data_IF_306695695011
#
_entry.id   IF_306695695011
#
_cell.length_a   1.000
_cell.length_b   1.000
_cell.length_c   1.000
_cell.angle_alpha   90.00
_cell.angle_beta   90.00
_cell.angle_gamma   90.00
#
_symmetry.space_group_name_H-M   'P 1'
#
loop_
_entity.id
_entity.type
_entity.pdbx_description
1 polymer ?
#
# COMPACT_ATOMS: atom_id res chain seq x y z
N UNK A 1 2.09 17.57 1.66
CA UNK A 1 1.23 16.28 1.46
C UNK A 1 1.87 15.39 1.45
N UNK A 2 0.84 14.25 2.20
CA UNK A 2 1.85 12.52 2.05
C UNK A 2 2.89 12.07 1.02
N UNK A 3 2.08 12.04 -0.25
CA UNK A 3 2.13 11.71 -1.09
C UNK A 3 3.65 11.79 -1.90
N UNK A 4 3.22 13.41 -2.10
CA UNK A 4 4.71 13.65 -2.37
C UNK A 4 5.95 13.64 -1.65
N UNK A 5 5.86 13.38 0.12
CA UNK A 5 7.23 13.11 1.18
C UNK A 5 7.46 11.44 0.54
N UNK A 6 6.28 11.06 0.78
CA UNK A 6 6.89 9.31 -0.40
C UNK A 6 7.38 9.16 -1.37
N UNK A 7 6.94 9.62 -2.26
CA UNK A 7 7.16 9.66 -3.72
C UNK A 7 9.39 10.08 -3.68
N UNK A 8 9.35 11.31 -2.63
CA UNK A 8 10.72 11.30 -2.50
C UNK A 8 11.39 10.50 -2.24
N UNK A 9 11.08 10.16 -0.52
CA UNK A 9 11.71 8.87 0.26
C UNK A 9 11.92 7.82 -1.15
N UNK A 10 10.92 7.45 -1.71
CA UNK A 10 10.97 5.54 -2.21
C UNK A 10 12.35 6.46 -3.92
N UNK A 11 12.64 7.98 -4.61
CA UNK A 11 13.14 7.79 -5.35
C UNK A 11 14.76 8.18 -4.93
N UNK A 12 14.93 8.47 -3.67
CA UNK A 12 16.06 8.34 -2.73
C UNK A 12 16.83 6.97 -2.83
N UNK A 13 15.60 6.44 -1.64
CA UNK A 13 16.33 5.31 -1.32
C UNK A 13 16.43 4.02 -2.58
N UNK A 14 15.91 3.92 -3.39
CA UNK A 14 15.75 3.30 -4.77
C UNK A 14 17.13 3.57 -5.29
N UNK A 15 17.49 5.16 -5.75
CA UNK A 15 18.28 5.29 -6.49
C UNK A 15 17.98 5.22 -8.31
N UNK A 16 16.22 5.51 -8.24
CA UNK A 16 15.73 5.23 -9.54
C UNK A 16 14.47 6.66 -9.61
N UNK A 17 14.19 7.28 -10.66
CA UNK A 17 13.58 8.39 -10.67
C UNK A 17 11.94 7.31 -11.12
N UNK A 18 10.86 8.13 -10.13
CA UNK A 18 9.40 7.38 -10.58
C UNK A 18 9.29 8.19 -11.89
N UNK A 19 9.05 7.78 -13.20
CA UNK A 19 8.43 8.12 -14.83
C UNK A 19 6.83 7.97 -14.83
N UNK A 20 6.21 7.60 -14.15
CA UNK A 20 4.86 7.27 -14.68
C UNK A 20 4.02 6.39 -13.27
N UNK A 21 3.14 7.52 -12.65
CA UNK A 21 1.93 7.18 -11.60
C UNK A 21 0.55 6.72 -11.97
N UNK A 22 -0.05 6.01 -11.48
CA UNK A 22 -1.65 5.42 -11.99
C UNK A 22 -2.21 5.23 -10.74
N UNK A 23 -3.05 6.19 -10.56
CA UNK A 23 -4.08 5.96 -9.63
C UNK A 23 -5.87 6.06 -10.13
N UNK A 24 -6.89 5.73 -9.65
CA UNK A 24 -8.06 6.16 -9.60
C UNK A 24 -8.18 7.21 -9.42
N UNK A 25 -9.11 8.16 -9.83
CA UNK A 25 -10.01 9.61 -10.01
C UNK A 25 -10.30 9.84 -8.15
N UNK A 26 -9.52 9.32 -7.22
CA UNK A 26 -10.05 9.64 -5.90
C UNK A 26 -9.22 11.37 -5.83
N UNK A 27 -10.26 12.06 -5.06
CA UNK A 27 -9.67 13.45 -4.98
C UNK A 27 -8.28 13.79 -3.77
N UNK A 28 -8.18 12.68 -3.16
CA UNK A 28 -7.02 12.53 -2.64
C UNK A 28 -5.63 12.38 -3.68
N UNK A 29 -5.80 12.06 -4.41
CA UNK A 29 -4.66 11.47 -6.19
C UNK A 29 -5.00 12.77 -7.14
N UNK A 30 -6.04 13.46 -7.04
CA UNK A 30 -6.27 14.40 -8.07
C UNK A 30 -6.49 15.73 -7.21
N UNK A 31 -5.57 16.20 -7.07
CA UNK A 31 -5.93 17.27 -6.65
C UNK A 31 -4.28 18.77 -7.26
N UNK A 32 -4.88 20.24 -7.41
CA UNK A 32 -3.76 20.56 -7.99
C UNK A 32 -2.50 20.67 -7.20
N UNK A 33 -2.10 20.62 -6.61
CA UNK A 33 -0.76 20.41 -5.89
C UNK A 33 0.33 19.66 -6.23
N UNK A 34 -0.53 18.04 -6.10
CA UNK A 34 0.07 17.04 -6.82
C UNK A 34 0.00 17.04 -8.16
N UNK A 35 -0.65 18.10 -9.42
CA UNK A 35 -0.64 18.21 -10.76
C UNK A 35 0.76 18.94 -10.55
N UNK A 36 1.08 19.98 -10.35
CA UNK A 36 2.13 21.20 -10.40
C UNK A 36 3.21 20.35 -10.08
N UNK A 37 3.29 19.38 -8.80
CA UNK A 37 4.40 18.66 -8.81
C UNK A 37 4.87 17.54 -9.57
N UNK A 38 3.90 16.80 -10.29
CA UNK A 38 4.58 15.39 -11.11
C UNK A 38 4.67 16.23 -12.28
N UNK A 39 4.13 17.80 -13.05
CA UNK A 39 4.77 18.83 -14.03
C UNK A 39 6.41 19.07 -13.82
N UNK A 40 6.65 19.16 -12.60
CA UNK A 40 7.56 20.26 -12.23
C UNK A 40 9.00 18.81 -11.88
N UNK A 41 8.68 17.84 -11.64
CA UNK A 41 9.64 16.79 -11.51
C UNK A 41 9.74 15.83 -12.92
N UNK A 42 8.40 16.19 -13.96
CA UNK A 42 8.07 15.42 -15.29
C UNK A 42 7.65 13.73 -14.69
N UNK A 43 7.19 13.46 -13.80
CA UNK A 43 6.07 12.16 -13.73
C UNK A 43 5.02 12.13 -14.35
N UNK A 44 4.75 11.18 -15.30
CA UNK A 44 3.56 11.16 -15.82
C UNK A 44 2.58 10.76 -15.11
N UNK A 45 1.24 11.40 -14.92
CA UNK A 45 0.26 10.82 -13.96
C UNK A 45 -0.80 10.60 -14.76
N UNK A 46 -1.45 9.48 -14.68
CA UNK A 46 -2.29 8.49 -15.60
C UNK A 46 -3.82 8.38 -14.01
N UNK A 47 -4.89 8.78 -14.63
CA UNK A 47 -6.01 8.23 -13.83
C UNK A 47 -7.17 6.92 -14.20
N UNK A 48 -7.29 6.39 -13.37
CA UNK A 48 -8.01 5.14 -14.50
C UNK A 48 -9.39 5.49 -14.07
N UNK A 49 -10.51 5.12 -14.95
CA UNK A 49 -11.57 5.34 -15.42
C UNK A 49 -12.61 4.98 -13.60
N UNK A 50 -13.27 5.48 -12.75
CA UNK A 50 -13.84 4.77 -12.04
C UNK A 50 -14.63 3.50 -12.31
N UNK A 51 -14.43 2.62 -11.50
CA UNK A 51 -14.55 0.83 -11.66
C UNK A 51 -14.14 0.02 -12.71
N UNK A 52 -12.40 0.54 -13.71
CA UNK A 52 -12.79 -0.05 -15.09
C UNK A 52 -11.25 -0.45 -15.22
N UNK A 53 -10.17 -0.34 -13.80
CA UNK A 53 -9.37 -0.48 -14.19
C UNK A 53 -8.98 -1.93 -13.20
N UNK A 54 -8.72 -3.05 -14.05
CA UNK A 54 -7.99 -4.34 -13.59
C UNK A 54 -6.67 -4.40 -12.77
N UNK A 55 -5.84 -3.38 -13.47
CA UNK A 55 -4.99 -2.55 -12.27
C UNK A 55 -4.94 -2.38 -10.82
N UNK A 56 -6.37 -1.55 -10.61
CA UNK A 56 -6.19 -0.78 -9.32
C UNK A 56 -6.63 -2.37 -8.67
N UNK A 57 -7.78 -3.23 -9.08
CA UNK A 57 -7.89 -4.24 -8.69
C UNK A 57 -6.94 -5.30 -8.09
N UNK A 58 -5.59 -5.00 -8.45
CA UNK A 58 -4.18 -6.05 -8.07
C UNK A 58 -3.88 -5.33 -6.90
N UNK A 59 -4.01 -3.97 -6.97
CA UNK A 59 -3.18 -3.09 -5.34
C UNK A 59 -4.63 -3.32 -4.16
N UNK A 60 -5.96 -3.16 -4.88
CA UNK A 60 -6.78 -2.85 -3.75
C UNK A 60 -6.51 -4.40 -3.26
N UNK A 61 -6.68 -5.73 -3.92
CA UNK A 61 -6.30 -7.17 -3.61
C UNK A 61 -4.98 -7.22 -2.22
N UNK A 62 -4.20 -6.77 -2.46
CA UNK A 62 -2.81 -6.40 -2.06
C UNK A 62 -2.83 -5.37 -0.75
N UNK A 63 -3.72 -4.45 -1.04
CA UNK A 63 -3.53 -4.19 0.30
C UNK A 63 -4.81 -4.22 1.64
N UNK A 64 -5.96 -5.29 0.88
CA UNK A 64 -6.55 -5.76 1.73
C UNK A 64 -5.93 -7.17 2.80
N UNK A 65 -4.97 -8.00 1.95
CA UNK A 65 -4.17 -8.86 2.34
C UNK A 65 -3.68 -8.37 3.57
N UNK A 66 -2.87 -6.68 3.28
CA UNK A 66 -2.21 -6.65 4.29
C UNK A 66 -2.93 -5.87 5.42
N UNK A 67 -3.94 -5.28 5.13
CA UNK A 67 -4.90 -5.06 6.20
C UNK A 67 -5.70 -6.33 7.17
N UNK A 68 -5.87 -7.17 6.65
CA UNK A 68 -6.60 -8.55 7.06
C UNK A 68 -5.17 -9.25 7.35
N UNK A 69 -3.98 -9.40 7.36
CA UNK A 69 -2.67 -9.91 7.49
C UNK A 69 -2.07 -9.61 8.92
N UNK A 70 -2.20 -8.36 9.20
CA UNK A 70 -1.79 -7.87 10.50
C UNK A 70 -3.09 -8.38 12.01
N UNK A 71 -4.18 -8.34 11.68
CA UNK A 71 -4.63 -8.46 12.89
C UNK A 71 -4.53 -9.75 13.14
N UNK A 72 -4.99 -10.75 12.08
CA UNK A 72 -4.50 -11.81 11.97
C UNK A 72 -2.92 -12.47 12.59
N UNK A 73 -2.04 -12.15 12.42
CA UNK A 73 -0.81 -12.21 13.09
C UNK A 73 -0.69 -11.50 14.80
N UNK A 74 -1.52 -10.42 15.20
CA UNK A 74 -1.67 -10.20 16.40
C UNK A 74 -2.76 -11.14 17.34
N UNK A 75 -3.28 -11.61 16.29
CA UNK A 75 -4.63 -12.49 17.42
C UNK A 75 -4.01 -14.07 17.66
N UNK A 76 -3.10 -14.19 16.76
CA UNK A 76 -1.98 -15.36 16.51
C UNK A 76 -1.35 -15.41 18.24
N UNK A 77 -0.35 -14.49 17.95
CA UNK A 77 0.60 -14.16 18.66
C UNK A 77 -0.07 -13.67 20.24
N UNK A 78 -0.67 -13.45 20.26
CA UNK A 78 -1.58 -13.08 21.45
C UNK A 78 -0.99 -11.78 21.89
N UNK A 79 -0.51 -11.41 21.16
CA UNK A 79 -0.17 -9.47 20.97
C UNK A 79 -1.03 -8.27 21.64
N UNK A 80 -0.35 -7.84 21.97
CA UNK A 80 -1.34 -6.51 22.21
C UNK A 80 -1.26 -5.75 20.91
N UNK A 81 -2.66 -5.17 20.93
CA UNK A 81 -2.97 -3.81 19.83
C UNK A 81 -1.63 -3.04 19.71
N UNK A 82 -1.32 -2.31 20.57
CA UNK A 82 -0.45 -1.44 19.93
C UNK A 82 0.76 -1.63 19.32
N UNK A 83 0.68 -2.79 18.90
CA UNK A 83 1.80 -3.40 17.79
C UNK A 83 1.03 -3.37 16.36
N UNK A 84 0.34 -3.12 16.39
CA UNK A 84 -0.18 -3.23 15.17
C UNK A 84 0.89 -2.13 13.47
N UNK A 85 1.47 -1.38 14.21
CA UNK A 85 2.21 -0.84 12.68
C UNK A 85 3.59 -2.06 12.75
N UNK A 86 3.56 -2.56 13.86
CA UNK A 86 4.69 -3.99 13.92
C UNK A 86 4.28 -4.79 13.09
N UNK A 87 2.91 -5.22 13.14
CA UNK A 87 2.30 -6.70 12.80
C UNK A 87 2.24 -6.24 10.91
N UNK A 88 1.74 -4.69 10.76
CA UNK A 88 1.51 -4.51 9.25
C UNK A 88 3.16 -4.42 8.71
N UNK A 89 4.01 -3.79 9.33
CA UNK A 89 5.66 -4.02 8.61
C UNK A 89 5.55 -5.52 8.26
N UNK A 90 5.53 -6.45 9.24
CA UNK A 90 6.08 -7.61 9.32
C UNK A 90 5.74 -8.16 8.22
N UNK A 91 4.15 -8.42 8.05
CA UNK A 91 2.89 -8.84 7.08
C UNK A 91 3.97 -8.28 5.77
N UNK A 92 3.60 -7.09 5.76
CA UNK A 92 4.75 -6.24 4.14
C UNK A 92 5.97 -7.12 4.23
N UNK A 93 6.97 -7.05 4.65
CA UNK A 93 8.28 -7.78 5.00
C UNK A 93 8.07 -9.34 4.04
N UNK A 94 7.11 -9.92 4.83
CA UNK A 94 6.64 -11.47 4.63
C UNK A 94 6.64 -11.65 3.32
N UNK A 95 5.26 -10.63 2.87
CA UNK A 95 4.33 -10.83 1.62
C UNK A 95 5.47 -10.58 0.17
N UNK A 96 6.68 -9.38 0.43
CA UNK A 96 7.50 -9.17 -0.04
C UNK A 96 8.40 -9.76 -0.56
N UNK A 97 8.61 -10.66 0.40
CA UNK A 97 9.95 -12.10 0.56
C UNK A 97 9.68 -13.12 -0.11
N UNK A 98 8.65 -13.29 0.13
CA UNK A 98 8.15 -15.01 0.35
C UNK A 98 6.86 -15.01 -1.12
N UNK A 99 6.20 -13.92 -1.65
CA UNK A 99 5.47 -14.46 -2.42
C UNK A 99 6.20 -14.51 -3.97
N UNK A 100 6.18 -15.38 -4.71
CA UNK A 100 6.86 -15.99 -5.65
C UNK A 100 5.40 -15.87 -6.59
N UNK A 101 5.92 -14.30 -7.44
CA UNK A 101 5.41 -13.81 -8.79
C UNK A 101 5.73 -14.92 -10.10
N UNK A 102 4.69 -15.81 -10.45
CA UNK A 102 4.76 -17.07 -10.81
C UNK A 102 5.40 -16.72 -12.71
N UNK A 103 4.90 -15.40 -13.27
CA UNK A 103 5.23 -15.20 -14.44
C UNK A 103 7.31 -14.63 -14.52
N UNK A 104 7.91 -14.68 -13.14
CA UNK A 104 8.86 -14.45 -13.59
C UNK A 104 9.88 -14.97 -12.29
N UNK A 105 8.92 -16.31 -11.39
CA UNK A 105 9.82 -17.12 -10.89
C UNK A 105 10.98 -16.51 -9.22
N UNK A 106 10.39 -14.97 -9.44
CA UNK A 106 10.82 -14.23 -8.46
C UNK A 106 10.29 -13.35 -7.69
N UNK A 107 10.50 -13.20 -6.15
CA UNK A 107 9.49 -12.23 -5.32
C UNK A 107 9.73 -10.71 -5.92
N UNK A 108 8.61 -10.37 -5.33
CA UNK A 108 8.38 -8.55 -5.52
C UNK A 108 10.04 -8.07 -5.18
N UNK A 109 10.55 -8.30 -3.66
CA UNK A 109 11.69 -8.08 -3.28
C UNK A 109 13.24 -8.06 -4.37
N UNK A 110 12.92 -8.99 -4.98
CA UNK A 110 13.96 -9.13 -5.74
C UNK A 110 13.63 -8.83 -7.22
N UNK A 111 12.84 -8.41 -7.56
CA UNK A 111 12.29 -7.85 -9.15
C UNK A 111 12.32 -6.60 -8.50
N UNK A 112 12.28 -5.79 -7.09
CA UNK A 112 12.40 -4.31 -6.91
C UNK A 112 14.23 -4.39 -7.03
N UNK A 113 15.28 -5.11 -6.19
CA UNK A 113 16.64 -4.92 -6.03
C UNK A 113 17.30 -5.15 -6.96
N UNK A 114 16.72 -6.26 -8.40
CA UNK A 114 17.24 -6.30 -9.66
C UNK A 114 17.31 -4.94 -10.65
N UNK A 115 16.42 -4.38 -10.40
CA UNK A 115 15.95 -3.15 -10.77
C UNK A 115 17.02 -2.22 -10.59
N UNK A 116 17.24 -2.27 -9.30
CA UNK A 116 18.96 -1.16 -8.46
C UNK A 116 19.98 -1.83 -8.92
N UNK A 117 20.60 -2.70 -8.66
CA UNK A 117 21.48 -3.81 -9.12
C UNK A 117 22.26 -3.40 -10.53
N UNK A 118 21.47 -2.78 -11.20
CA UNK A 118 22.34 -2.16 -12.08
C UNK A 118 23.45 -0.48 -12.05
N UNK A 119 23.54 -0.56 -10.29
CA UNK A 119 24.39 0.34 -9.70
C UNK A 119 24.68 -0.24 -8.04
N UNK A 120 25.43 -0.37 -8.07
CA UNK A 120 25.73 -1.58 -7.14
C UNK A 120 25.86 -0.58 -5.39
N UNK A 121 25.03 -1.44 -4.97
CA UNK A 121 25.24 -1.44 -2.94
C UNK A 121 23.29 -2.13 -2.55
N UNK A 122 23.71 -2.90 -1.59
CA UNK A 122 22.95 -3.53 -0.84
C UNK A 122 22.26 -2.68 0.40
N UNK A 123 21.02 -2.12 -0.15
CA UNK A 123 20.56 -1.19 0.94
C UNK A 123 19.17 -2.02 1.61
N UNK A 124 19.55 -1.86 3.07
CA UNK A 124 18.80 -2.63 3.87
C UNK A 124 16.92 -1.67 3.68
N UNK A 125 16.19 -3.23 3.48
CA UNK A 125 14.42 -2.40 4.22
C UNK A 125 14.32 -1.61 5.09
N UNK A 126 14.38 -0.35 5.14
CA UNK A 126 13.86 0.52 6.71
C UNK A 126 12.04 0.34 6.46
N UNK A 127 11.25 -0.19 7.19
CA UNK A 127 10.23 0.23 6.80
C UNK A 127 9.61 1.63 7.40
N UNK A 128 8.53 2.21 6.73
CA UNK A 128 7.95 3.46 7.05
C UNK A 128 7.83 4.02 8.82
N UNK A 129 8.23 4.69 9.16
CA UNK A 129 8.09 5.23 10.68
C UNK A 129 6.57 4.77 11.11
N UNK A 130 6.63 4.36 12.31
CA UNK A 130 5.33 3.95 12.93
C UNK A 130 3.97 4.60 12.71
N UNK A 131 4.32 6.20 12.60
CA UNK A 131 3.50 7.04 12.65
C UNK A 131 2.91 7.47 11.50
N UNK A 132 4.04 6.91 10.14
CA UNK A 132 3.35 7.17 8.59
C UNK A 132 2.55 5.93 8.57
N UNK A 133 2.34 4.88 9.56
CA UNK A 133 1.75 3.43 9.48
C UNK A 133 0.34 4.06 10.04
N UNK A 134 0.53 4.36 10.70
CA UNK A 134 -0.61 5.39 11.28
C UNK A 134 -1.36 6.02 10.91
N UNK A 135 -1.14 6.94 10.13
CA UNK A 135 -1.49 8.37 9.14
C UNK A 135 -2.12 7.72 7.79
N UNK A 136 -1.79 6.30 8.00
CA UNK A 136 -2.25 5.44 6.27
C UNK A 136 -3.11 4.74 6.34
N UNK A 137 -3.05 4.23 7.95
CA UNK A 137 -4.55 3.18 7.46
C UNK A 137 -5.60 3.12 9.07
N UNK A 138 -5.27 4.59 10.24
CA UNK A 138 -5.69 4.35 10.54
C UNK A 138 -7.43 5.01 10.81
N UNK A 139 -7.39 5.44 9.63
CA UNK A 139 -8.95 5.61 8.90
C UNK A 139 -9.16 4.57 8.53
N UNK A 140 -9.05 3.33 8.41
CA UNK A 140 -9.44 2.15 8.08
C UNK A 140 -9.30 1.07 9.12
N UNK A 141 -8.98 1.73 10.23
CA UNK A 141 -8.95 0.74 10.71
C UNK A 141 -9.75 0.98 12.55
N UNK A 142 -10.12 2.77 12.09
CA UNK A 142 -11.49 2.97 12.85
C UNK A 142 -12.88 2.26 12.05
N UNK A 143 -12.94 2.60 11.14
CA UNK A 143 -14.10 1.79 9.85
C UNK A 143 -14.11 0.36 10.56
N UNK A 144 -13.14 -0.52 10.65
CA UNK A 144 -12.93 -1.78 10.79
C UNK A 144 -13.28 -2.24 12.01
N UNK A 145 -13.29 -1.70 13.49
CA UNK A 145 -13.45 -1.81 14.95
C UNK A 145 -14.78 -0.85 14.84
N UNK A 146 -15.73 -0.06 14.13
CA UNK A 146 -16.31 0.67 14.60
C UNK A 146 -17.39 0.63 13.24
N UNK A 147 -17.91 -0.12 12.13
CA UNK A 147 -18.36 -0.34 11.51
C UNK A 147 -19.91 0.54 11.61
N UNK A 148 -19.88 1.53 10.28
CA UNK A 148 -21.12 2.25 9.91
C UNK A 148 -22.64 1.26 10.47
N UNK A 149 -23.48 2.14 10.97
CA UNK A 149 -24.96 1.10 11.07
C UNK A 149 -25.28 0.81 9.73
N UNK A 150 -25.22 1.32 8.56
CA UNK A 150 -25.55 1.01 7.56
C UNK A 150 -24.82 -0.15 6.83
N UNK A 151 -23.69 -0.36 7.11
CA UNK A 151 -23.18 -1.43 6.75
C UNK A 151 -23.77 -3.20 7.09
N UNK A 152 -24.21 -3.01 8.68
CA UNK A 152 -24.56 -4.11 9.43
C UNK A 152 -25.32 -4.60 9.27
N UNK A 153 -26.23 -3.48 8.36
CA UNK A 153 -27.86 -3.61 7.97
C UNK A 153 -28.13 -4.44 6.61
N UNK A 154 -27.32 -4.49 5.86
CA UNK A 154 -26.51 -5.06 4.54
C UNK A 154 -26.14 -6.17 4.24
N UNK A 155 -25.70 -6.55 5.48
CA UNK A 155 -25.24 -8.21 5.73
C UNK A 155 -26.43 -8.94 6.10
N UNK A 156 -27.07 -8.66 7.09
CA UNK A 156 -28.19 -9.36 7.76
C UNK A 156 -29.60 -9.74 6.49
N UNK A 157 -29.45 -8.64 5.49
CA UNK A 157 -30.68 -9.16 4.32
C UNK A 157 -30.25 -10.17 3.09
N UNK A 158 -29.00 -10.67 3.26
CA UNK A 158 -28.46 -11.35 2.31
C UNK A 158 -28.80 -13.31 3.54
N UNK A 159 -29.15 -13.06 4.29
CA UNK A 159 -29.17 -14.17 5.15
C UNK A 159 -30.75 -14.85 6.25
N UNK A 160 -31.72 -14.46 4.94
CA UNK A 160 -33.38 -15.11 5.25
C UNK A 160 -33.76 -16.00 4.25
N UNK A 161 -33.99 -16.83 3.93
CA UNK A 161 -34.85 -18.21 3.22
C UNK A 161 -35.52 -17.84 2.45
#
# INVERSE_FOLDING_TARGET
MFIIKFLKMIQVRLKVPVRRIRTDNGTEFVNQTLRDYYEEVGISHETSVARSSQQNRVIDRRNRTLIEAAPTMLIYAQAPLFLWAEAMATACFTQNRSIIRLRHGKTPYELMHRLVQKSSSSTFYVPPSRNDWDLLFQPLFDELLNPSPSVVNQAAEVIAP
#
